data_IF_169178186868
#
_entry.id   IF_169178186868
#
_cell.length_a   1.000
_cell.length_b   1.000
_cell.length_c   1.000
_cell.angle_alpha   90.00
_cell.angle_beta   90.00
_cell.angle_gamma   90.00
#
_symmetry.space_group_name_H-M   'P 1'
#
loop_
_entity.id
_entity.type
_entity.pdbx_description
1 polymer ?
#
# COMPACT_ATOMS: atom_id res chain seq x y z
N UNK A 1 -13.67 11.97 -6.82
CA UNK A 1 -12.43 11.38 -6.56
C UNK A 1 -12.15 10.36 -7.11
N UNK A 2 -12.75 9.06 -5.91
CA UNK A 2 -12.71 8.05 -6.37
C UNK A 2 -13.26 7.20 -7.32
N UNK A 3 -14.16 7.88 -8.69
CA UNK A 3 -14.47 7.57 -9.59
C UNK A 3 -13.45 7.20 -10.98
N UNK A 4 -12.85 9.21 -10.39
CA UNK A 4 -11.52 9.88 -11.61
C UNK A 4 -10.55 8.29 -11.37
N UNK A 5 -10.16 8.55 -9.87
CA UNK A 5 -8.99 7.14 -9.45
C UNK A 5 -8.86 5.89 -10.33
N UNK A 6 -9.90 5.02 -10.14
CA UNK A 6 -11.08 3.96 -10.69
C UNK A 6 -10.52 4.26 -12.34
N UNK A 7 -11.43 4.90 -13.11
CA UNK A 7 -11.07 5.32 -14.54
C UNK A 7 -9.43 5.28 -14.90
N UNK A 8 -8.51 6.09 -14.08
CA UNK A 8 -7.54 6.10 -14.40
C UNK A 8 -6.26 4.60 -14.40
N UNK A 9 -7.15 4.02 -13.09
CA UNK A 9 -6.54 2.58 -13.02
C UNK A 9 -7.17 1.61 -14.62
N UNK A 10 -8.44 1.65 -14.57
CA UNK A 10 -8.85 1.31 -15.63
C UNK A 10 -8.25 1.29 -17.52
N UNK A 11 -8.14 2.69 -17.46
CA UNK A 11 -7.01 3.25 -18.27
C UNK A 11 -5.87 2.79 -18.79
N UNK A 12 -4.98 2.86 -17.47
CA UNK A 12 -4.04 2.27 -17.94
C UNK A 12 -3.87 1.24 -17.76
N UNK A 13 -4.29 0.04 -17.11
CA UNK A 13 -4.26 -1.19 -17.51
C UNK A 13 -4.65 -1.85 -18.27
N UNK A 14 -5.94 -0.75 -19.33
CA UNK A 14 -6.62 -1.51 -20.74
C UNK A 14 -5.27 -0.82 -21.81
N UNK A 15 -4.79 -0.01 -21.48
CA UNK A 15 -2.94 0.35 -22.29
C UNK A 15 -1.89 -0.34 -21.86
N UNK A 16 -1.82 -1.77 -21.19
CA UNK A 16 -1.30 -2.25 -20.26
C UNK A 16 0.07 -1.60 -19.79
N UNK A 17 -0.07 -0.30 -19.12
CA UNK A 17 0.91 0.09 -18.58
C UNK A 17 1.22 -0.13 -17.58
N UNK A 18 2.54 0.13 -17.32
CA UNK A 18 3.33 -0.04 -15.65
C UNK A 18 2.45 0.63 -14.63
N UNK A 19 2.14 0.11 -14.11
CA UNK A 19 1.54 1.12 -12.65
C UNK A 19 2.23 0.63 -11.27
N UNK A 20 2.16 1.69 -10.93
CA UNK A 20 2.24 1.94 -9.38
C UNK A 20 1.24 2.38 -8.33
N UNK A 21 0.89 1.57 -7.31
CA UNK A 21 -0.18 2.11 -6.76
C UNK A 21 0.21 1.83 -4.68
N UNK A 22 -0.14 3.11 -4.43
CA UNK A 22 -0.02 2.75 -2.78
C UNK A 22 -1.36 1.83 -1.77
N UNK A 23 -0.99 1.12 -1.10
CA UNK A 23 -1.48 0.52 -0.26
C UNK A 23 -1.33 0.28 1.46
N UNK A 24 -2.20 0.80 2.06
CA UNK A 24 -1.06 0.77 3.41
C UNK A 24 -1.54 -0.53 4.03
N UNK A 25 -1.65 -1.57 3.61
CA UNK A 25 -2.11 -2.92 3.93
C UNK A 25 -2.93 -3.06 5.11
N UNK A 26 -3.44 -2.45 5.41
CA UNK A 26 -4.62 -2.38 6.43
C UNK A 26 -6.14 -3.21 6.26
N UNK A 27 -6.30 -3.25 5.26
CA UNK A 27 -6.87 -4.38 4.69
C UNK A 27 -6.09 -5.32 3.47
N UNK A 28 -6.19 -6.46 4.44
CA UNK A 28 -5.53 -7.19 3.57
C UNK A 28 -5.97 -8.20 2.65
N UNK A 29 -7.56 -8.27 2.53
CA UNK A 29 -8.40 -9.02 1.91
C UNK A 29 -8.43 -7.99 0.58
N UNK A 30 -8.37 -6.81 0.66
CA UNK A 30 -8.46 -6.14 -0.31
C UNK A 30 -7.01 -5.79 -1.08
N UNK A 31 -6.27 -5.80 -0.41
CA UNK A 31 -4.63 -5.75 -0.86
C UNK A 31 -4.08 -6.87 -1.79
N UNK A 32 -4.50 -7.97 -1.36
CA UNK A 32 -4.73 -9.39 -1.96
C UNK A 32 -5.41 -9.75 -2.55
N UNK A 33 -7.03 -9.47 -3.53
CA UNK A 33 -7.71 -9.05 -4.25
C UNK A 33 -7.30 -8.39 -5.57
N UNK A 34 -6.54 -7.09 -5.21
CA UNK A 34 -5.67 -6.54 -6.35
C UNK A 34 -4.53 -7.01 -6.45
N UNK A 35 -3.92 -7.94 -5.53
CA UNK A 35 -2.62 -8.56 -6.44
C UNK A 35 -3.27 -9.69 -7.41
N UNK A 36 -4.27 -10.04 -7.08
CA UNK A 36 -4.95 -11.49 -7.63
C UNK A 36 -5.62 -10.86 -8.92
N UNK A 37 -6.37 -9.78 -8.90
CA UNK A 37 -6.98 -9.01 -10.45
C UNK A 37 -5.65 -9.02 -10.95
N UNK A 38 -4.56 -7.70 -10.68
CA UNK A 38 -3.60 -7.49 -11.91
C UNK A 38 -3.00 -8.94 -12.40
N UNK A 39 -2.47 -9.86 -11.24
CA UNK A 39 -2.47 -11.14 -12.18
C UNK A 39 -2.78 -11.45 -12.97
N UNK A 40 -4.36 -11.65 -12.41
CA UNK A 40 -5.38 -12.26 -13.68
C UNK A 40 -5.23 -11.45 -15.10
N UNK A 41 -4.91 -10.12 -15.12
CA UNK A 41 -4.27 -9.33 -16.18
C UNK A 41 -3.34 -8.98 -16.90
N UNK A 42 -2.47 -10.34 -16.38
CA UNK A 42 -1.09 -10.30 -17.00
C UNK A 42 -0.20 -9.89 -16.83
N UNK A 43 -0.21 -8.78 -15.53
CA UNK A 43 0.69 -8.33 -14.76
C UNK A 43 1.78 -9.18 -14.30
N UNK A 44 3.31 -9.04 -13.93
CA UNK A 44 4.16 -9.08 -12.70
C UNK A 44 3.88 -8.20 -11.79
N UNK A 45 3.42 -8.82 -11.33
CA UNK A 45 3.30 -7.77 -9.64
C UNK A 45 4.46 -8.10 -8.87
N UNK A 46 4.95 -6.66 -8.31
CA UNK A 46 6.29 -6.90 -7.54
C UNK A 46 5.36 -5.68 -6.53
N UNK A 47 6.17 -5.91 -4.94
CA UNK A 47 5.50 -5.51 -3.62
C UNK A 47 6.59 -5.06 -2.88
N UNK A 48 6.84 -3.47 -2.81
CA UNK A 48 7.48 -2.77 -1.86
C UNK A 48 6.68 -2.43 -0.52
N UNK A 49 7.44 -3.05 0.76
CA UNK A 49 7.22 -2.87 1.83
C UNK A 49 7.56 -1.57 2.37
N UNK A 50 7.40 -0.66 3.02
CA UNK A 50 8.20 0.88 3.11
C UNK A 50 7.59 0.73 4.78
N UNK A 51 8.50 0.38 5.68
CA UNK A 51 8.43 0.29 7.20
C UNK A 51 9.40 1.79 7.90
N UNK A 52 9.09 1.78 9.47
CA UNK A 52 9.88 2.58 10.02
C UNK A 52 9.29 2.39 11.52
N UNK A 53 9.83 2.61 12.72
CA UNK A 53 9.07 2.86 14.09
C UNK A 53 7.96 3.37 13.90
N UNK A 54 7.35 3.02 14.68
CA UNK A 54 5.77 3.27 15.26
C UNK A 54 6.18 4.19 15.99
N UNK A 55 6.81 4.64 16.47
CA UNK A 55 6.66 6.03 17.24
C UNK A 55 6.91 7.52 15.99
N UNK A 56 7.85 7.16 15.46
CA UNK A 56 8.15 7.64 13.78
C UNK A 56 7.39 8.17 13.49
N UNK A 57 6.36 6.80 12.81
CA UNK A 57 5.38 6.76 11.60
C UNK A 57 4.59 7.87 12.55
N UNK A 58 4.05 7.58 13.82
CA UNK A 58 2.91 8.71 14.19
C UNK A 58 3.57 9.81 14.78
N UNK A 59 4.72 10.48 14.73
CA UNK A 59 5.42 11.95 15.06
C UNK A 59 5.39 12.05 13.92
N UNK A 60 5.18 11.79 12.55
CA UNK A 60 5.26 12.24 11.28
C UNK A 60 3.68 12.92 10.88
N UNK A 61 2.76 11.23 11.54
CA UNK A 61 1.42 11.89 11.46
C UNK A 61 1.00 12.60 12.06
N UNK A 62 1.11 13.19 13.05
CA UNK A 62 1.04 14.30 13.91
C UNK A 62 1.45 15.15 13.39
N UNK A 63 2.67 15.38 13.18
CA UNK A 63 3.04 16.67 12.78
C UNK A 63 2.24 17.39 11.01
N UNK A 64 1.61 16.47 10.27
CA UNK A 64 1.24 16.64 8.97
C UNK A 64 -0.49 16.82 9.61
N UNK A 65 -0.37 15.93 10.30
CA UNK A 65 -2.09 16.82 11.12
C UNK A 65 -2.17 18.30 11.22
N UNK A 66 -1.36 18.86 11.68
CA UNK A 66 -0.93 19.69 11.96
C UNK A 66 -1.25 20.83 10.53
N UNK A 67 -0.39 20.79 9.91
CA UNK A 67 -0.30 21.32 8.29
C UNK A 67 -1.26 20.95 7.60
N UNK A 68 -1.81 19.57 7.52
CA UNK A 68 -2.62 19.34 6.18
C UNK A 68 -4.42 19.52 6.93
N UNK A 69 -4.02 19.44 7.61
CA UNK A 69 -5.88 19.02 8.97
C UNK A 69 -6.46 17.88 8.74
N UNK A 70 -5.84 17.08 8.24
CA UNK A 70 -6.37 15.62 8.24
C UNK A 70 -6.05 14.69 9.40
N UNK A 71 -6.41 13.91 10.37
CA UNK A 71 -6.63 13.19 11.10
C UNK A 71 -5.19 12.18 10.71
N UNK A 72 -4.58 11.96 11.91
CA UNK A 72 -3.53 10.77 11.44
C UNK A 72 -4.13 9.48 12.48
N UNK A 73 -4.45 8.90 12.18
CA UNK A 73 -4.51 7.22 13.11
C UNK A 73 -3.11 6.72 14.03
N UNK A 74 -3.75 6.88 15.38
CA UNK A 74 -2.87 6.90 16.32
C UNK A 74 -2.99 5.21 16.90
N UNK A 75 -3.99 4.50 16.35
CA UNK A 75 -3.82 2.96 16.69
C UNK A 75 -3.07 1.98 16.21
N UNK A 76 -2.06 2.06 17.14
CA UNK A 76 -0.78 0.87 17.27
C UNK A 76 -0.79 -0.33 16.46
N UNK A 77 -2.19 -1.02 17.42
CA UNK A 77 -2.51 -2.54 16.44
C UNK A 77 -2.60 -1.96 15.10
N UNK A 78 -3.54 -1.52 14.91
CA UNK A 78 -3.62 -1.50 12.66
C UNK A 78 -2.19 -0.90 12.32
N UNK A 79 -1.36 -0.63 13.08
CA UNK A 79 -0.11 0.01 12.45
C UNK A 79 0.40 -1.16 12.72
N UNK A 80 0.91 -2.63 13.53
CA UNK A 80 1.15 -3.39 13.66
C UNK A 80 0.67 -4.73 12.53
N UNK A 81 -0.85 -4.28 12.60
CA UNK A 81 -1.51 -5.24 11.58
C UNK A 81 -0.75 -5.47 9.85
N UNK A 82 -0.94 -3.90 9.63
CA UNK A 82 -0.60 -3.44 8.46
C UNK A 82 1.01 -4.00 7.80
N UNK A 83 1.78 -4.29 9.21
CA UNK A 83 3.56 -4.41 9.16
C UNK A 83 3.16 -6.02 8.90
N UNK A 84 1.95 -6.54 9.58
CA UNK A 84 2.29 -8.03 9.88
C UNK A 84 1.48 -8.52 8.38
N UNK A 85 0.90 -7.91 7.35
CA UNK A 85 0.01 -7.92 6.24
C UNK A 85 1.18 -8.59 5.20
N UNK A 86 2.16 -7.62 5.12
CA UNK A 86 3.44 -7.82 4.68
C UNK A 86 3.83 -9.23 4.46
N UNK A 87 4.09 -10.16 5.26
CA UNK A 87 4.33 -11.26 4.63
C UNK A 87 3.58 -12.30 3.76
N UNK A 88 2.11 -11.97 4.55
CA UNK A 88 1.61 -13.07 3.23
C UNK A 88 1.14 -12.32 2.05
N UNK A 89 1.60 -11.09 2.15
CA UNK A 89 0.92 -10.28 0.69
C UNK A 89 2.37 -10.57 -0.31
N UNK A 90 3.45 -11.08 0.45
CA UNK A 90 4.62 -11.72 -0.41
C UNK A 90 4.84 -13.11 -0.98
N UNK A 91 3.25 -13.69 -0.27
CA UNK A 91 3.40 -15.34 -0.62
C UNK A 91 2.46 -14.99 -2.08
N UNK A 92 1.60 -14.43 -2.51
CA UNK A 92 0.72 -14.47 -3.78
C UNK A 92 1.24 -13.33 -4.74
N UNK A 93 2.67 -12.63 -4.36
CA UNK A 93 2.77 -11.65 -5.83
C UNK A 93 3.63 -12.96 -7.23
N UNK A 94 3.77 -12.83 -8.15
CA UNK A 94 4.00 -13.60 -9.08
C UNK A 94 5.72 -12.91 -9.67
N UNK A 95 6.19 -11.47 -8.74
CA UNK A 95 7.16 -10.46 -9.43
C UNK A 95 8.03 -10.78 -8.48
N UNK A 96 9.02 -10.00 -7.99
CA UNK A 96 9.89 -9.91 -6.42
C UNK A 96 9.34 -8.97 -5.60
N UNK A 97 9.86 -8.91 -4.31
CA UNK A 97 9.50 -8.11 -2.93
C UNK A 97 10.90 -7.37 -2.74
N UNK A 98 10.49 -6.33 -1.88
CA UNK A 98 11.41 -5.47 -0.99
C UNK A 98 11.13 -5.36 0.09
N UNK A 99 11.21 -5.00 1.25
CA UNK A 99 11.13 -4.18 2.26
C UNK A 99 12.19 -2.99 2.94
N UNK A 100 12.14 -1.48 2.56
CA UNK A 100 12.68 -0.59 2.83
C UNK A 100 12.59 0.19 4.06
N UNK A 101 13.06 0.19 5.09
CA UNK A 101 13.18 1.08 6.80
C UNK A 101 13.36 2.72 5.63
N UNK A 102 12.60 2.96 6.16
CA UNK A 102 12.38 4.63 6.18
C UNK A 102 12.73 5.67 6.83
N UNK A 103 14.20 5.78 6.85
CA UNK A 103 15.18 6.60 7.47
C UNK A 103 15.45 8.09 7.49
N UNK A 104 14.17 8.46 7.25
CA UNK A 104 14.46 9.93 7.08
C UNK A 104 14.37 10.48 8.41
#
# INVERSE_FOLDING_TARGET
LVAAKKRLFDEATAARKDIVTSDTGIDQKKLLGSVAKLKGQGYLVHLCGVFAEPREIVERGVAREAEDGKRFNRDLRKLRASFDAFAPSVSVVNGRFCLVRNSQ
#
